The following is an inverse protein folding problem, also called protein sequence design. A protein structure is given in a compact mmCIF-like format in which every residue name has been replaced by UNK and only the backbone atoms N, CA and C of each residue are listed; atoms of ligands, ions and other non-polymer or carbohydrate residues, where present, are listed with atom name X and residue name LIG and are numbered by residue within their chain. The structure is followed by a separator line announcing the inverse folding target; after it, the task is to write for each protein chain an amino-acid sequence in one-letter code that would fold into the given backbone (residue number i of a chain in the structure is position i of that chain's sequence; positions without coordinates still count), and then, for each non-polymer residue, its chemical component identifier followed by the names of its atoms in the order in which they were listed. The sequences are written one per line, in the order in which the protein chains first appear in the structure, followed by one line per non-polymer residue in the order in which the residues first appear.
data_IF_968971261944
#
_entry.id   IF_968971261944
#
_cell.length_a   1.000
_cell.length_b   1.000
_cell.length_c   1.000
_cell.angle_alpha   90.00
_cell.angle_beta   90.00
_cell.angle_gamma   90.00
#
_symmetry.space_group_name_H-M   'P 1'
#
loop_
_entity.id
_entity.type
_entity.pdbx_description
1 polymer ?
#
# COMPACT_ATOMS: atom_id res chain seq x y z
N UNK A 1 28.02 1.79 5.87
CA UNK A 1 27.48 0.98 4.68
C UNK A 1 26.43 1.88 4.21
N UNK A 2 26.29 2.97 3.52
CA UNK A 2 25.37 3.69 3.34
C UNK A 2 24.15 3.38 2.36
N UNK A 3 23.02 2.85 2.85
CA UNK A 3 21.93 2.06 1.81
C UNK A 3 22.05 3.35 1.18
N UNK A 4 21.30 3.01 0.06
CA UNK A 4 20.47 3.88 -1.19
C UNK A 4 18.89 2.80 -1.67
N UNK A 5 18.43 4.21 -2.20
CA UNK A 5 17.09 3.71 -2.38
C UNK A 5 16.68 2.81 -3.15
N UNK A 6 17.76 2.47 -4.05
CA UNK A 6 17.78 1.55 -5.53
C UNK A 6 17.68 -0.02 -4.38
N UNK A 7 17.94 -0.08 -3.37
CA UNK A 7 18.86 -1.33 -2.84
C UNK A 7 17.17 -1.44 -2.10
N UNK A 8 16.30 -0.63 -1.74
CA UNK A 8 14.41 -0.94 -1.72
C UNK A 8 13.62 -1.20 -2.58
N UNK A 9 12.81 -2.61 -2.20
CA UNK A 9 11.98 -2.91 -3.06
C UNK A 9 10.88 -3.34 -1.87
N UNK A 10 9.50 -2.73 -2.46
CA UNK A 10 8.42 -3.58 -1.54
C UNK A 10 8.31 -4.71 -1.70
N UNK A 11 7.85 -5.11 -0.14
CA UNK A 11 8.01 -6.33 0.27
C UNK A 11 8.95 -6.81 1.60
N UNK A 12 9.02 -8.23 1.84
CA UNK A 12 9.32 -8.63 3.25
C UNK A 12 10.83 -8.83 3.12
N UNK A 13 11.38 -8.47 4.18
CA UNK A 13 13.08 -8.33 4.41
C UNK A 13 13.33 -9.06 5.64
N UNK A 14 13.93 -10.25 5.42
CA UNK A 14 13.95 -10.77 7.04
C UNK A 14 15.60 -10.24 7.45
N UNK A 15 16.16 -9.49 8.96
CA UNK A 15 16.98 -8.94 9.07
C UNK A 15 17.61 -9.94 10.47
N UNK A 16 18.19 -11.49 10.73
CA UNK A 16 18.46 -11.42 11.98
C UNK A 16 19.81 -10.93 12.49
N UNK A 17 19.12 -9.58 13.41
CA UNK A 17 20.39 -9.29 14.36
C UNK A 17 20.21 -9.52 15.66
N UNK A 18 21.70 -9.58 16.15
CA UNK A 18 21.50 -10.72 17.25
C UNK A 18 21.27 -9.86 18.85
N UNK A 19 22.02 -8.37 18.61
CA UNK A 19 22.38 -6.86 19.39
C UNK A 19 20.99 -6.66 19.68
N UNK A 20 20.13 -6.75 20.55
CA UNK A 20 18.40 -6.46 20.77
C UNK A 20 18.44 -5.15 21.86
N UNK A 21 19.82 -4.83 22.35
CA UNK A 21 19.73 -3.57 22.97
C UNK A 21 19.48 -2.22 22.80
N UNK A 22 19.83 -1.90 21.64
CA UNK A 22 19.27 -0.63 21.07
C UNK A 22 18.79 -1.40 19.42
N UNK A 23 17.76 -1.26 19.27
CA UNK A 23 17.31 -1.41 17.40
C UNK A 23 17.85 -0.32 16.77
N UNK A 24 18.46 -0.61 15.88
CA UNK A 24 19.53 0.77 15.32
C UNK A 24 18.95 1.60 14.83
N UNK A 25 18.74 2.90 15.46
CA UNK A 25 18.85 4.42 14.98
C UNK A 25 19.41 4.58 13.55
N UNK A 26 18.34 4.65 12.38
CA UNK A 26 18.38 4.09 10.85
C UNK A 26 18.34 5.42 10.50
N UNK A 27 19.46 6.34 9.92
CA UNK A 27 19.92 7.02 10.19
C UNK A 27 18.89 7.96 8.64
N UNK A 28 18.52 8.74 8.83
CA UNK A 28 16.94 9.16 8.00
C UNK A 28 15.88 9.01 8.20
N UNK A 29 15.54 8.24 9.18
CA UNK A 29 14.28 8.11 9.91
C UNK A 29 13.73 9.30 10.51
N UNK A 30 12.43 10.08 9.80
CA UNK A 30 11.84 10.73 10.15
C UNK A 30 10.56 11.00 11.25
N UNK A 31 9.93 9.73 10.46
CA UNK A 31 9.01 9.02 11.86
C UNK A 31 8.97 7.53 12.59
N UNK A 32 8.99 7.35 13.59
CA UNK A 32 8.71 6.21 14.02
C UNK A 32 7.62 6.02 15.13
N UNK A 33 7.21 4.87 15.15
CA UNK A 33 6.03 4.60 16.31
C UNK A 33 6.42 3.57 16.90
N UNK A 34 6.62 3.04 18.44
CA UNK A 34 6.97 2.05 18.73
C UNK A 34 5.72 1.22 19.63
N UNK A 35 5.09 0.42 19.99
CA UNK A 35 4.66 -0.25 21.15
C UNK A 35 5.82 -1.10 22.08
N UNK A 36 6.27 -0.27 23.34
CA UNK A 36 7.19 -0.70 24.37
C UNK A 36 6.54 -2.35 24.56
N UNK A 37 7.32 -3.12 24.78
CA UNK A 37 7.88 -4.38 26.03
C UNK A 37 9.08 -4.86 26.42
N UNK A 38 8.94 -5.52 27.62
CA UNK A 38 10.61 -5.72 28.36
C UNK A 38 11.81 -5.95 27.56
N UNK A 39 12.82 -5.44 28.08
CA UNK A 39 14.03 -5.71 27.77
C UNK A 39 15.18 -6.52 27.91
N UNK A 40 15.96 -6.80 27.16
CA UNK A 40 17.03 -8.31 27.61
C UNK A 40 17.02 -9.46 26.93
N UNK A 41 16.06 -10.04 25.87
CA UNK A 41 15.98 -11.04 24.91
C UNK A 41 16.77 -10.82 23.89
N UNK A 42 17.58 -11.89 23.11
CA UNK A 42 17.64 -11.79 21.61
C UNK A 42 16.31 -12.23 20.75
N UNK A 43 16.49 -11.01 19.86
CA UNK A 43 14.94 -10.39 19.34
C UNK A 43 15.88 -10.52 17.48
N UNK A 44 14.68 -10.89 16.59
CA UNK A 44 14.59 -10.66 15.78
C UNK A 44 13.38 -9.64 14.93
N UNK A 45 14.69 -9.43 14.08
CA UNK A 45 13.74 -8.03 13.27
C UNK A 45 12.99 -7.93 11.82
N UNK A 46 12.36 -8.08 11.88
CA UNK A 46 11.65 -8.32 10.44
C UNK A 46 11.20 -7.12 9.82
N UNK A 47 11.39 -6.35 8.57
CA UNK A 47 10.84 -5.86 7.85
C UNK A 47 10.27 -5.45 6.67
N UNK A 48 8.93 -5.20 6.75
CA UNK A 48 8.21 -5.25 5.25
C UNK A 48 8.38 -3.29 5.05
N UNK A 49 8.99 -3.32 3.52
CA UNK A 49 8.78 -2.07 2.65
C UNK A 49 7.49 -2.18 2.63
N UNK A 50 6.61 -1.22 2.96
CA UNK A 50 5.37 -1.28 2.51
C UNK A 50 4.92 0.28 1.30
N UNK A 51 5.97 0.94 1.02
CA UNK A 51 5.80 1.81 0.02
C UNK A 51 7.54 2.49 0.20
N UNK A 52 7.58 2.91 -1.57
CA UNK A 52 8.68 3.39 -2.32
C UNK A 52 8.13 4.59 -2.97
N UNK A 53 8.77 6.10 -2.58
CA UNK A 53 8.43 6.59 -3.75
C UNK A 53 9.94 7.70 -3.57
N UNK A 54 9.97 8.14 -5.52
CA UNK A 54 10.98 8.68 -5.35
C UNK A 54 10.34 10.40 -5.24
N UNK A 55 11.53 11.08 -5.07
CA UNK A 55 11.11 12.53 -5.52
C UNK A 55 11.72 12.47 -6.71
N UNK A 56 10.93 13.71 -7.07
CA UNK A 56 11.02 14.32 -8.88
C UNK A 56 11.76 15.08 -8.89
N UNK A 57 12.35 16.24 -7.80
CA UNK A 57 13.42 16.97 -8.01
C UNK A 57 14.52 16.91 -6.99
N UNK A 58 14.88 16.23 -6.54
CA UNK A 58 15.69 15.49 -5.56
C UNK A 58 15.99 14.15 -5.75
N UNK A 59 17.90 14.12 -5.49
CA UNK A 59 18.29 12.72 -5.45
C UNK A 59 17.93 11.55 -4.13
N UNK A 60 16.44 11.49 -3.51
CA UNK A 60 15.92 11.08 -2.63
C UNK A 60 14.88 10.20 -3.00
N UNK A 61 14.15 9.49 -1.75
CA UNK A 61 13.05 9.14 -1.75
C UNK A 61 12.84 8.63 -0.35
N UNK A 62 11.47 8.96 -0.35
CA UNK A 62 11.22 8.11 0.60
C UNK A 62 10.58 6.79 0.92
N UNK A 63 10.70 6.18 1.53
CA UNK A 63 10.81 4.47 1.80
C UNK A 63 10.25 4.36 3.81
N UNK A 64 8.95 4.13 3.11
CA UNK A 64 8.12 3.60 4.29
C UNK A 64 8.38 1.95 4.78
N UNK A 65 7.88 1.62 5.97
CA UNK A 65 8.19 0.58 6.89
C UNK A 65 7.36 -0.10 7.81
N UNK A 66 6.95 -1.34 7.48
CA UNK A 66 6.44 -2.00 8.59
C UNK A 66 7.51 -2.73 9.54
N UNK A 67 7.77 -2.66 10.69
CA UNK A 67 9.20 -3.41 11.75
C UNK A 67 7.40 -4.35 12.71
N UNK A 68 8.31 -5.55 12.82
CA UNK A 68 7.93 -6.26 13.71
C UNK A 68 9.59 -7.19 14.43
N UNK A 69 9.25 -6.80 15.47
CA UNK A 69 10.18 -7.25 16.93
C UNK A 69 9.78 -8.77 17.48
N UNK A 70 10.48 -9.56 17.32
CA UNK A 70 9.89 -11.32 17.46
C UNK A 70 11.00 -11.80 18.38
N UNK A 71 10.50 -12.19 19.57
CA UNK A 71 11.44 -12.90 20.90
C UNK A 71 11.92 -14.08 20.20
N UNK A 72 12.17 -14.94 21.01
CA UNK A 72 12.85 -16.40 20.38
C UNK A 72 12.48 -17.37 20.04
N UNK A 73 11.00 -17.21 20.48
CA UNK A 73 9.73 -18.17 20.57
C UNK A 73 9.36 -17.46 19.25
N UNK A 74 9.50 -16.41 18.37
CA UNK A 74 8.97 -16.17 17.58
C UNK A 74 7.31 -14.97 17.71
N UNK A 75 7.44 -14.97 19.07
CA UNK A 75 6.10 -14.16 19.20
C UNK A 75 6.68 -12.49 18.92
N UNK A 76 5.26 -12.06 18.82
CA UNK A 76 5.35 -10.49 18.00
C UNK A 76 5.67 -9.56 19.07
N UNK A 77 6.63 -9.33 19.77
CA UNK A 77 6.75 -8.50 21.15
C UNK A 77 7.00 -6.89 20.70
N UNK A 78 7.54 -6.52 19.79
CA UNK A 78 6.66 -4.75 18.73
C UNK A 78 6.74 -4.95 17.88
N UNK A 79 5.73 -4.16 17.51
CA UNK A 79 5.47 -3.74 16.34
C UNK A 79 5.63 -2.04 15.90
N UNK A 80 6.24 -1.40 14.81
CA UNK A 80 6.07 -0.28 13.99
C UNK A 80 6.44 -0.31 12.99
N UNK A 81 5.77 1.12 13.03
CA UNK A 81 5.82 1.74 11.44
C UNK A 81 6.84 3.13 11.16
N UNK A 82 7.71 3.11 10.28
CA UNK A 82 8.72 4.05 10.26
C UNK A 82 8.62 4.43 8.61
N UNK A 83 8.93 5.65 8.51
CA UNK A 83 9.40 6.73 7.49
C UNK A 83 11.18 7.29 7.05
N UNK A 84 11.88 6.90 6.31
CA UNK A 84 13.05 7.21 6.20
C UNK A 84 13.04 7.43 4.81
N UNK A 85 13.80 9.33 4.80
CA UNK A 85 14.24 10.00 3.41
C UNK A 85 15.75 9.17 3.02
N UNK A 86 15.72 8.26 1.86
CA UNK A 86 17.00 7.66 1.21
C UNK A 86 17.48 8.22 0.01
N UNK A 87 18.68 8.17 0.21
CA UNK A 87 20.07 8.87 -0.69
C UNK A 87 19.37 7.96 -2.16
N UNK A 88 18.67 8.93 -3.60
CA UNK A 88 18.58 8.13 -4.63
C UNK A 88 19.77 8.44 -5.98
N UNK A 89 20.29 7.30 -6.15
CA UNK A 89 21.51 7.70 -7.83
C UNK A 89 20.93 7.87 -8.83
N UNK A 90 20.26 9.14 -8.42
CA UNK A 90 19.90 10.30 -9.72
C UNK A 90 17.74 10.16 -9.17
N UNK A 91 17.39 11.45 -10.11
CA UNK A 91 15.76 11.19 -10.48
C UNK A 91 14.75 10.24 -10.49
N UNK A 92 13.90 10.02 -10.52
CA UNK A 92 12.71 9.31 -11.02
C UNK A 92 13.02 8.81 -12.30
N UNK A 93 13.12 7.84 -12.78
CA UNK A 93 12.59 7.46 -13.95
C UNK A 93 11.25 7.89 -14.87
N UNK A 94 11.19 7.77 -16.13
CA UNK A 94 9.99 8.03 -16.33
C UNK A 94 9.22 6.96 -17.48
N UNK A 95 8.46 5.81 -17.47
CA UNK A 95 7.69 5.55 -15.64
C UNK A 95 8.10 5.50 -14.77
N UNK A 96 7.91 5.67 -13.36
CA UNK A 96 8.13 5.38 -12.29
C UNK A 96 8.13 4.07 -12.28
N UNK A 97 8.59 2.74 -11.95
CA UNK A 97 8.00 1.26 -11.90
C UNK A 97 7.95 1.66 -10.34
N UNK A 98 8.06 2.10 -9.51
CA UNK A 98 7.48 2.24 -7.95
C UNK A 98 6.11 2.02 -7.81
N UNK A 99 5.43 3.47 -8.65
CA UNK A 99 4.47 3.96 -8.80
C UNK A 99 3.25 2.91 -8.83
N UNK A 100 3.97 1.15 -9.21
CA UNK A 100 2.79 0.58 -9.33
C UNK A 100 2.47 -0.07 -7.76
N UNK A 101 3.33 0.59 -6.87
CA UNK A 101 3.51 -0.26 -5.46
C UNK A 101 3.04 0.94 -4.63
N UNK A 102 3.00 1.85 -5.47
CA UNK A 102 2.45 3.52 -4.29
C UNK A 102 1.21 3.59 -3.98
N UNK A 103 0.20 2.31 -3.66
CA UNK A 103 -0.76 1.88 -3.54
C UNK A 103 -1.81 3.33 -3.45
N UNK A 104 -2.83 3.13 -3.70
CA UNK A 104 -4.10 4.55 -3.16
C UNK A 104 -3.60 5.89 -3.74
N UNK A 105 -2.29 6.38 -4.28
CA UNK A 105 -2.32 7.30 -4.42
C UNK A 105 -2.52 7.18 -6.22
N UNK A 106 -2.41 8.81 -6.41
CA UNK A 106 -3.21 9.42 -8.05
C UNK A 106 -2.22 8.70 -9.04
N UNK A 107 -0.87 8.81 -8.70
CA UNK A 107 -0.16 8.40 -9.78
C UNK A 107 -0.68 6.92 -9.74
N UNK A 108 -0.38 5.74 -8.98
CA UNK A 108 -1.14 4.24 -8.63
C UNK A 108 -2.16 4.55 -9.37
N UNK A 109 -3.66 5.38 -8.81
CA UNK A 109 -4.74 5.26 -9.56
C UNK A 109 -4.97 5.32 -11.00
N UNK A 110 -4.06 6.00 -11.70
CA UNK A 110 -3.91 6.30 -13.19
C UNK A 110 -3.64 5.09 -13.74
N UNK A 111 -2.55 4.42 -13.05
CA UNK A 111 -1.96 3.30 -13.71
C UNK A 111 -3.48 2.37 -13.44
N UNK A 112 -4.16 2.03 -12.33
CA UNK A 112 -5.22 1.35 -12.34
C UNK A 112 -6.52 1.65 -13.46
N UNK A 113 -6.65 2.71 -13.53
CA UNK A 113 -7.51 2.85 -14.21
C UNK A 113 -7.82 1.97 -15.89
N UNK A 114 -6.99 2.22 -17.07
CA UNK A 114 -6.39 1.01 -17.74
C UNK A 114 -6.80 0.07 -17.57
N UNK A 115 -6.40 -0.79 -16.33
CA UNK A 115 -6.55 -2.13 -16.33
C UNK A 115 -7.64 -2.40 -15.76
N UNK A 116 -8.58 -1.43 -14.70
CA UNK A 116 -10.22 -1.79 -14.63
C UNK A 116 -10.93 -1.49 -15.92
N UNK A 117 -10.72 -0.40 -16.96
CA UNK A 117 -11.36 0.01 -17.68
C UNK A 117 -11.41 -1.83 -18.78
N UNK A 118 -10.22 -2.55 -19.33
CA UNK A 118 -10.09 -3.53 -19.73
C UNK A 118 -10.75 -5.07 -18.57
N UNK A 119 -11.09 -4.60 -17.40
CA UNK A 119 -11.86 -5.62 -16.66
C UNK A 119 -13.66 -5.83 -16.58
N UNK A 120 -14.14 -6.85 -17.29
CA UNK A 120 -15.06 -7.14 -17.81
C UNK A 120 -16.35 -7.36 -16.54
N UNK A 121 -15.61 -7.69 -15.29
CA UNK A 121 -16.46 -7.64 -13.95
C UNK A 121 -16.63 -6.61 -12.96
N UNK A 122 -15.27 -5.04 -13.31
CA UNK A 122 -15.73 -4.24 -12.93
C UNK A 122 -16.51 -2.97 -13.75
N UNK A 123 -16.62 -3.79 -15.18
CA UNK A 123 -17.60 -2.99 -16.16
C UNK A 123 -18.86 -3.45 -15.20
N UNK A 124 -19.43 -4.43 -15.46
CA UNK A 124 -20.76 -5.19 -15.17
C UNK A 124 -21.16 -4.61 -13.56
N UNK A 125 -20.16 -5.11 -12.98
CA UNK A 125 -20.56 -4.77 -11.95
C UNK A 125 -20.73 -3.09 -11.06
N UNK A 126 -20.31 -2.28 -11.88
CA UNK A 126 -20.31 -0.71 -12.35
C UNK A 126 -21.30 -0.03 -12.78
N UNK A 127 -22.01 -1.24 -13.84
CA UNK A 127 -23.34 -0.60 -14.89
C UNK A 127 -23.77 0.48 -14.33
N UNK A 128 -24.15 0.12 -13.34
CA UNK A 128 -25.63 1.12 -13.21
C UNK A 128 -24.98 2.24 -11.71
N UNK A 129 -23.90 1.72 -11.89
CA UNK A 129 -23.17 3.51 -10.50
C UNK A 129 -22.46 4.76 -11.12
N UNK A 130 -23.28 5.58 -10.34
CA UNK A 130 -22.59 6.80 -10.83
C UNK A 130 -22.29 7.56 -9.44
N UNK A 131 -20.97 7.86 -9.54
CA UNK A 131 -20.48 8.48 -7.98
C UNK A 131 -18.87 7.83 -8.30
N UNK A 132 -18.23 8.32 -6.83
CA UNK A 132 -16.73 8.17 -6.65
C UNK A 132 -16.60 7.20 -5.66
N UNK A 133 -15.77 6.11 -5.95
CA UNK A 133 -14.96 5.20 -5.42
C UNK A 133 -13.48 5.71 -4.25
N UNK A 134 -13.75 6.05 -3.04
CA UNK A 134 -12.35 6.15 -2.57
C UNK A 134 -11.52 4.86 -1.95
N UNK A 135 -10.42 4.42 -2.04
CA UNK A 135 -9.37 3.77 -1.92
C UNK A 135 -8.44 4.91 -0.72
N UNK A 136 -8.04 3.71 -0.20
CA UNK A 136 -7.20 4.25 1.14
C UNK A 136 -5.89 3.61 1.81
N UNK A 137 -4.98 4.17 1.70
CA UNK A 137 -3.99 3.48 1.97
C UNK A 137 -2.80 4.51 2.85
N UNK A 138 -3.50 4.15 4.67
CA UNK A 138 -2.48 4.79 5.57
C UNK A 138 -3.17 6.50 5.28
N UNK A 139 -2.34 7.38 4.84
CA UNK A 139 -2.70 9.29 4.89
C UNK A 139 -2.68 9.19 2.93
N UNK A 140 -2.57 8.21 2.10
CA UNK A 140 -2.70 8.33 0.71
C UNK A 140 -4.13 7.95 0.56
N UNK A 141 -4.79 8.65 -0.09
CA UNK A 141 -6.19 8.32 -0.84
C UNK A 141 -6.31 8.84 -1.80
N UNK A 142 -6.96 8.30 -2.64
CA UNK A 142 -7.46 8.31 -4.24
C UNK A 142 -8.59 8.02 -4.47
N UNK A 143 -9.20 8.37 -5.23
CA UNK A 143 -10.50 8.45 -5.80
C UNK A 143 -10.92 8.16 -7.08
N UNK A 144 -11.66 7.02 -7.33
CA UNK A 144 -11.99 7.13 -8.72
C UNK A 144 -13.35 7.04 -9.12
N UNK A 145 -13.31 8.07 -10.18
CA UNK A 145 -14.70 8.84 -10.24
C UNK A 145 -15.63 7.56 -11.44
N UNK A 146 -16.56 7.01 -11.11
CA UNK A 146 -17.16 5.76 -11.87
C UNK A 146 -18.41 6.48 -12.56
N UNK A 147 -18.19 6.01 -13.96
CA UNK A 147 -19.90 6.21 -14.38
C UNK A 147 -20.42 5.17 -15.19
N UNK A 148 -21.47 4.31 -15.40
CA UNK A 148 -22.00 3.36 -15.88
C UNK A 148 -20.99 2.18 -16.29
N UNK A 149 -20.18 1.44 -15.46
CA UNK A 149 -19.15 0.61 -15.79
C UNK A 149 -17.56 1.27 -16.34
N UNK A 150 -17.44 2.53 -16.52
CA UNK A 150 -16.15 3.15 -16.59
C UNK A 150 -15.20 3.95 -15.92
N UNK A 151 -14.32 3.97 -15.55
CA UNK A 151 -13.36 5.10 -14.82
C UNK A 151 -13.40 6.23 -15.52
N UNK A 152 -14.27 7.38 -15.35
CA UNK A 152 -13.82 8.51 -15.74
C UNK A 152 -12.56 9.74 -15.33
N UNK A 153 -12.32 9.53 -14.40
CA UNK A 153 -10.80 9.75 -13.34
C UNK A 153 -10.29 9.23 -12.25
N UNK A 154 -9.09 9.34 -12.31
CA UNK A 154 -8.47 9.08 -10.64
C UNK A 154 -7.98 10.44 -10.21
N UNK A 155 -8.34 11.02 -8.89
CA UNK A 155 -8.01 11.91 -8.40
C UNK A 155 -7.80 12.28 -7.04
N UNK A 156 -7.15 12.83 -5.98
CA UNK A 156 -7.11 12.96 -4.83
C UNK A 156 -8.86 13.58 -3.72
N UNK A 157 -9.22 13.79 -4.89
CA UNK A 157 -10.50 14.23 -4.51
C UNK A 157 -11.34 14.38 -5.79
N UNK A 158 -12.93 13.90 -5.27
CA UNK A 158 -14.02 14.81 -6.23
C UNK A 158 -14.81 15.93 -5.85
N UNK A 159 -15.24 16.25 -6.99
CA UNK A 159 -16.44 17.64 -6.11
C UNK A 159 -17.54 17.16 -5.29
N UNK A 160 -17.83 15.75 -5.00
CA UNK A 160 -18.80 15.51 -4.31
C UNK A 160 -18.56 14.30 -3.08
N UNK A 161 -16.77 14.51 -3.70
CA UNK A 161 -16.25 13.44 -2.45
C UNK A 161 -16.67 11.87 -3.03
N UNK A 162 -16.00 10.69 -2.51
CA UNK A 162 -16.25 9.57 -2.47
C UNK A 162 -17.08 9.24 -1.70
N UNK A 163 -18.03 8.53 -2.84
CA UNK A 163 -19.49 7.84 -2.32
C UNK A 163 -19.18 6.83 -1.29
N UNK A 164 -18.47 6.03 -0.81
CA UNK A 164 -17.67 5.20 0.08
C UNK A 164 -16.03 5.42 -0.10
N UNK A 165 -15.45 5.37 1.11
CA UNK A 165 -13.91 4.77 0.99
C UNK A 165 -13.76 3.57 1.79
N UNK A 166 -13.36 3.01 1.16
CA UNK A 166 -12.26 1.21 1.43
C UNK A 166 -10.95 1.75 1.87
N UNK A 167 -10.90 1.67 3.09
CA UNK A 167 -9.77 1.81 4.13
C UNK A 167 -8.76 0.83 4.65
N UNK A 168 -7.80 1.07 4.18
CA UNK A 168 -6.81 -0.29 5.02
C UNK A 168 -5.03 0.41 5.79
N UNK A 169 -4.08 -0.53 6.35
CA UNK A 169 -2.60 0.09 6.42
C UNK A 169 -1.94 -0.14 5.27
N UNK A 170 -0.78 0.71 5.11
CA UNK A 170 0.05 0.23 3.96
C UNK A 170 0.17 -1.07 4.08
N UNK A 171 0.61 -1.87 5.47
CA UNK A 171 1.00 -3.25 5.07
C UNK A 171 -0.13 -4.21 4.82
N UNK A 172 -1.36 -3.74 4.91
CA UNK A 172 -2.78 -4.45 4.08
C UNK A 172 -2.39 -4.73 2.80
N UNK A 173 -2.77 -3.57 2.41
CA UNK A 173 -2.95 -2.94 0.85
C UNK A 173 -1.26 -4.14 -0.02
N UNK A 174 -0.27 -3.87 0.91
CA UNK A 174 1.10 -4.63 0.68
C UNK A 174 0.87 -5.77 0.45
N UNK A 175 0.44 -6.76 1.50
CA UNK A 175 -0.23 -7.89 1.97
C UNK A 175 -1.14 -8.69 0.73
N UNK A 176 -2.58 -7.52 0.45
CA UNK A 176 -3.21 -7.71 -0.35
C UNK A 176 -2.85 -8.38 -1.88
N UNK A 177 -2.19 -6.92 -2.19
CA UNK A 177 -1.72 -6.93 -3.47
C UNK A 177 -0.74 -7.96 -4.00
N UNK A 178 0.32 -8.44 -3.09
CA UNK A 178 1.73 -9.36 -3.25
C UNK A 178 0.83 -10.79 -2.57
N UNK A 179 -0.18 -11.34 -2.41
CA UNK A 179 -0.80 -12.48 -1.82
C UNK A 179 -0.93 -13.56 -3.08
N UNK A 180 -0.66 -14.84 -2.85
CA UNK A 180 -0.79 -15.87 -4.15
C UNK A 180 -2.34 -16.13 -5.09
N UNK A 181 -3.05 -15.20 -4.04
CA UNK A 181 -4.45 -15.18 -4.86
C UNK A 181 -5.32 -13.77 -4.24
N UNK A 182 -6.68 -14.06 -4.30
CA UNK A 182 -6.71 -12.52 -4.16
C UNK A 182 -7.74 -12.72 -2.77
N UNK A 183 -7.07 -12.29 -1.57
CA UNK A 183 -7.95 -12.55 -0.27
C UNK A 183 -8.96 -11.36 0.32
N UNK A 184 -9.16 -10.53 -0.77
CA UNK A 184 -9.78 -9.21 -0.44
C UNK A 184 -10.96 -9.43 0.44
N UNK A 185 -11.96 -10.39 -0.10
CA UNK A 185 -13.21 -11.31 1.19
C UNK A 185 -12.87 -11.53 2.43
N UNK A 186 -11.97 -12.62 2.42
CA UNK A 186 -11.87 -12.98 3.64
C UNK A 186 -11.47 -12.28 4.54
N UNK A 187 -10.16 -10.83 4.47
CA UNK A 187 -9.42 -10.02 4.68
C UNK A 187 -10.92 -9.16 5.58
N UNK A 188 -11.40 -8.67 4.75
CA UNK A 188 -12.63 -7.89 4.93
C UNK A 188 -13.50 -8.56 6.12
N UNK A 189 -14.40 -9.67 6.10
CA UNK A 189 -14.77 -10.37 6.98
C UNK A 189 -13.82 -10.60 8.01
N UNK A 190 -12.61 -10.31 8.40
CA UNK A 190 -11.57 -10.35 9.41
C UNK A 190 -11.50 -9.13 10.08
N UNK A 191 -12.20 -8.02 9.22
CA UNK A 191 -11.88 -6.37 9.68
C UNK A 191 -10.71 -5.81 9.72
N UNK A 192 -10.15 -6.42 8.66
CA UNK A 192 -8.90 -6.32 8.30
C UNK A 192 -9.62 -4.70 7.36
N UNK A 193 -10.39 -4.33 6.66
CA UNK A 193 -10.68 -2.88 6.35
C UNK A 193 -11.55 -2.15 7.05
N UNK A 194 -11.52 -1.19 6.93
CA UNK A 194 -12.62 0.26 7.20
C UNK A 194 -13.41 0.75 5.81
N UNK A 195 -14.40 0.67 6.35
CA UNK A 195 -15.48 1.43 5.28
C UNK A 195 -16.11 2.57 6.16
N UNK A 196 -15.60 3.98 5.30
CA UNK A 196 -16.38 5.42 5.63
C UNK A 196 -17.12 5.42 4.55
N UNK A 197 -18.74 5.87 4.96
CA UNK A 197 -19.97 6.73 3.55
C UNK A 197 -20.71 5.67 3.57
N UNK A 198 -21.04 5.41 2.01
CA UNK A 198 -22.55 4.82 2.23
C UNK A 198 -22.16 3.32 2.09
N UNK A 199 -22.68 2.80 3.20
CA UNK A 199 -22.34 1.32 3.48
C UNK A 199 -23.74 -0.03 2.57
N UNK A 200 -24.30 1.53 1.77
CA UNK A 200 -25.52 0.33 0.68
C UNK A 200 -24.49 0.00 -0.40
N UNK A 201 -24.02 0.96 -0.91
CA UNK A 201 -23.19 1.10 -2.23
C UNK A 201 -21.72 0.48 -2.03
N UNK A 202 -21.32 0.32 -0.59
CA UNK A 202 -20.05 -0.65 -0.56
C UNK A 202 -20.77 -2.40 -0.91
N UNK A 203 -21.64 -2.26 -0.11
CA UNK A 203 -21.87 -3.98 -0.15
C UNK A 203 -22.73 -3.79 -1.68
N UNK A 204 -23.48 -3.37 -2.41
CA UNK A 204 -23.95 -3.21 -3.93
C UNK A 204 -22.33 -3.65 -4.50
N UNK A 205 -21.14 -3.08 -4.56
CA UNK A 205 -19.92 -2.91 -5.10
C UNK A 205 -19.09 -4.00 -4.46
N UNK A 206 -19.39 -4.76 -3.95
CA UNK A 206 -18.13 -5.56 -3.38
C UNK A 206 -17.60 -6.66 -4.59
N UNK A 207 -18.59 -6.73 -5.54
CA UNK A 207 -17.48 -7.19 -7.06
C UNK A 207 -17.10 -6.56 -7.67
N UNK A 208 -17.08 -5.40 -7.73
CA UNK A 208 -16.16 -4.17 -8.27
C UNK A 208 -15.23 -4.29 -7.76
N UNK A 209 -14.91 -4.19 -5.73
CA UNK A 209 -13.64 -4.08 -5.21
C UNK A 209 -13.06 -5.29 -5.43
N UNK A 210 -13.29 -6.38 -5.38
CA UNK A 210 -12.62 -7.74 -6.13
C UNK A 210 -12.40 -7.88 -7.69
N UNK A 211 -12.63 -7.01 -8.13
CA UNK A 211 -12.46 -7.05 -9.41
C UNK A 211 -10.89 -5.62 -9.56
N UNK A 212 -11.07 -4.27 -8.84
CA UNK A 212 -10.10 -3.30 -8.02
C UNK A 212 -8.92 -4.70 -7.98
N UNK A 213 -9.03 -5.00 -6.72
CA UNK A 213 -8.10 -5.85 -6.23
C UNK A 213 -7.40 -7.18 -6.82
N UNK A 214 -7.79 -7.54 -7.66
CA UNK A 214 -7.47 -8.04 -8.64
C UNK A 214 -6.77 -7.42 -10.40
N UNK A 215 -6.79 -6.30 -10.55
CA UNK A 215 -6.65 -5.24 -11.44
C UNK A 215 -5.14 -4.83 -10.05
N UNK A 216 -5.09 -4.28 -8.78
CA UNK A 216 -3.99 -4.04 -8.42
C UNK A 216 -2.77 -5.41 -8.41
N UNK A 217 -3.44 -6.33 -8.18
CA UNK A 217 -2.58 -7.52 -7.89
C UNK A 217 -1.36 -7.67 -9.21
N UNK A 218 -2.51 -7.55 -10.28
CA UNK A 218 -2.10 -7.77 -11.67
C UNK A 218 -0.83 -6.71 -12.01
N UNK A 219 -1.02 -5.21 -11.99
CA UNK A 219 -0.09 -4.18 -11.48
C UNK A 219 1.10 -4.62 -10.77
N UNK A 220 1.04 -5.17 -9.44
CA UNK A 220 1.80 -5.28 -8.58
C UNK A 220 3.01 -6.25 -8.94
N UNK A 221 2.56 -7.23 -9.74
CA UNK A 221 2.80 -8.38 -10.03
C UNK A 221 4.24 -8.20 -11.49
N UNK A 222 5.74 -8.66 -11.03
CA UNK A 222 7.23 -8.58 -11.98
C UNK A 222 6.50 -8.55 -13.27
N UNK A 223 6.85 -7.26 -13.84
CA UNK A 223 6.29 -6.69 -15.50
C UNK A 223 4.66 -6.52 -15.46
N UNK A 224 4.02 -6.32 -14.53
CA UNK A 224 2.95 -5.34 -14.65
C UNK A 224 3.11 -3.97 -15.01
N UNK A 225 3.79 -3.74 -15.58
CA UNK A 225 4.08 -1.81 -16.03
C UNK A 225 4.77 -2.55 -17.60
N UNK A 226 4.10 -2.07 -18.89
CA UNK A 226 4.09 -2.14 -20.35
C UNK A 226 3.72 -1.26 -21.10
#
# INVERSE_FOLDING_TARGET
MSERFEDYQVGRRSISDTEASRLPDDPGTLELSWRLVAEGDPATVETIVTRCRRHRTEQAGHVHRHRLVRDRDGTVVQEATSTALVPARGLAPDPDPAVALDFCSVGWGRLLVPALDAHPAFAEATRTFDGALGLRAGSEEVQLRVYRGRVLEAARSTPLGATFTLAASELEWTELALAARNEFMARATLGRFSVSGNAHEYLRLTKALVAIVDATRALAAPGGVA
#
